data_IF_369736928081
#
_entry.id   IF_369736928081
#
_cell.length_a   1.000
_cell.length_b   1.000
_cell.length_c   1.000
_cell.angle_alpha   90.00
_cell.angle_beta   90.00
_cell.angle_gamma   90.00
#
_symmetry.space_group_name_H-M   'P 1'
#
loop_
_entity.id
_entity.type
_entity.pdbx_description
1 polymer ?
#
# COMPACT_ATOMS: atom_id res chain seq x y z
N UNK A 1 -3.40 23.08 2.41
CA UNK A 1 -2.42 22.26 2.91
C UNK A 1 -2.76 20.67 3.50
N UNK A 2 -1.82 19.74 2.50
CA UNK A 2 -2.65 18.33 2.20
C UNK A 2 -2.01 17.73 4.13
N UNK A 3 -2.69 17.35 5.16
CA UNK A 3 -2.41 16.84 6.43
C UNK A 3 -2.17 15.97 5.96
N UNK A 4 -0.78 15.16 5.96
CA UNK A 4 -0.63 14.14 5.94
C UNK A 4 -0.53 13.05 6.96
N UNK A 5 -1.59 12.18 6.90
CA UNK A 5 -2.12 11.22 7.96
C UNK A 5 -0.59 9.99 7.90
N UNK A 6 0.30 10.83 8.59
CA UNK A 6 2.03 9.84 9.04
C UNK A 6 1.77 8.85 10.24
N UNK A 7 0.43 7.74 9.96
CA UNK A 7 1.08 6.66 10.50
C UNK A 7 2.21 5.96 10.06
N UNK A 8 2.81 6.18 11.05
CA UNK A 8 4.44 5.79 10.95
C UNK A 8 4.00 4.04 10.85
N UNK A 9 4.27 3.57 9.50
CA UNK A 9 4.07 2.03 9.81
C UNK A 9 4.93 1.40 11.15
N UNK A 10 4.52 0.17 11.71
CA UNK A 10 5.24 -0.04 13.35
C UNK A 10 6.45 -0.69 12.77
N UNK A 11 6.99 -1.22 13.78
CA UNK A 11 7.99 -2.56 13.93
C UNK A 11 7.32 -3.74 13.36
N UNK A 12 7.75 -4.81 13.15
CA UNK A 12 7.37 -5.82 13.15
C UNK A 12 6.84 -6.32 14.62
N UNK A 13 7.72 -5.89 15.60
CA UNK A 13 7.17 -6.11 17.24
C UNK A 13 5.46 -5.29 17.57
N UNK A 14 5.39 -4.65 17.30
CA UNK A 14 4.30 -3.54 17.40
C UNK A 14 3.15 -4.42 16.19
N UNK A 15 3.51 -4.74 15.31
CA UNK A 15 2.83 -4.56 14.20
C UNK A 15 2.08 -6.50 14.87
N UNK A 16 2.67 -7.18 15.07
CA UNK A 16 2.50 -8.46 15.34
C UNK A 16 1.46 -8.49 16.80
N UNK A 17 1.92 -7.41 17.47
CA UNK A 17 1.40 -7.06 18.99
C UNK A 17 -0.28 -6.54 18.15
N UNK A 18 -0.76 -5.76 17.23
CA UNK A 18 -1.98 -6.14 17.15
C UNK A 18 -2.86 -7.22 16.37
N UNK A 19 -1.38 -8.00 15.61
CA UNK A 19 -2.89 -9.29 15.60
C UNK A 19 -2.92 -10.12 16.45
N UNK A 20 -1.82 -9.72 17.75
CA UNK A 20 -2.24 -11.06 18.82
C UNK A 20 -3.47 -10.26 19.67
N UNK A 21 -3.63 -9.03 19.46
CA UNK A 21 -4.81 -8.26 20.68
C UNK A 21 -6.27 -8.65 19.62
N UNK A 22 -6.37 -9.44 18.51
CA UNK A 22 -7.54 -9.60 17.69
C UNK A 22 -7.70 -10.77 18.07
N UNK A 23 -7.06 -11.83 18.83
CA UNK A 23 -7.89 -12.83 18.70
C UNK A 23 -7.58 -13.75 17.72
N UNK A 24 -6.72 -13.77 16.52
CA UNK A 24 -6.33 -14.51 15.61
C UNK A 24 -5.73 -15.56 16.08
N UNK A 25 -5.99 -16.52 15.06
CA UNK A 25 -5.36 -17.55 15.23
C UNK A 25 -3.90 -17.79 14.86
N UNK A 26 -3.17 -18.25 15.62
CA UNK A 26 -0.98 -18.04 15.59
C UNK A 26 -0.67 -19.18 14.35
N UNK A 27 -0.45 -18.45 13.69
CA UNK A 27 -0.67 -18.84 12.38
C UNK A 27 0.87 -18.58 11.04
N UNK A 28 1.66 -19.50 10.69
CA UNK A 28 2.97 -18.60 9.86
C UNK A 28 2.77 -17.99 8.87
N UNK A 29 1.52 -17.52 8.34
CA UNK A 29 0.68 -16.14 7.87
C UNK A 29 1.09 -14.93 8.35
N UNK A 30 1.34 -15.20 9.55
CA UNK A 30 0.96 -13.83 10.12
C UNK A 30 1.71 -12.72 9.79
N UNK A 31 3.34 -13.16 9.32
CA UNK A 31 4.38 -12.52 8.67
C UNK A 31 3.88 -11.77 7.42
N UNK A 32 3.74 -12.44 6.48
CA UNK A 32 2.57 -12.38 4.87
C UNK A 32 1.92 -11.24 5.29
N UNK A 33 0.76 -11.20 6.33
CA UNK A 33 0.15 -9.92 6.28
C UNK A 33 0.77 -9.00 6.81
N UNK A 34 1.71 -8.79 7.73
CA UNK A 34 2.63 -7.67 8.50
C UNK A 34 3.30 -6.90 7.24
N UNK A 35 3.77 -8.07 6.54
CA UNK A 35 4.50 -7.41 4.93
C UNK A 35 3.79 -6.78 4.11
N UNK A 36 2.70 -7.33 3.50
CA UNK A 36 1.44 -6.76 2.24
C UNK A 36 0.93 -5.39 3.16
N UNK A 37 0.23 -5.40 4.08
CA UNK A 37 -0.23 -4.27 4.94
C UNK A 37 0.72 -3.19 5.61
N UNK A 38 2.55 -3.86 5.51
CA UNK A 38 3.25 -2.83 5.54
C UNK A 38 3.84 -2.49 7.48
N UNK A 39 2.90 -3.17 8.08
CA UNK A 39 2.43 -3.08 9.49
C UNK A 39 1.99 -1.60 9.82
N UNK A 40 0.65 -1.23 8.75
CA UNK A 40 0.05 -0.04 9.25
C UNK A 40 -1.16 -0.28 10.20
N UNK A 41 -1.27 0.23 11.58
CA UNK A 41 -2.37 -0.17 12.18
C UNK A 41 -3.38 0.06 12.25
N UNK A 42 -4.03 0.67 11.01
CA UNK A 42 -4.99 0.55 10.57
C UNK A 42 -5.39 -0.30 9.66
N UNK A 43 -4.62 -0.51 8.67
CA UNK A 43 -5.12 -1.78 7.78
C UNK A 43 -4.96 -3.54 8.54
N UNK A 44 -4.19 -3.55 9.30
CA UNK A 44 -4.15 -4.66 10.02
C UNK A 44 -4.91 -4.80 10.84
N UNK A 45 -5.77 -3.72 11.50
CA UNK A 45 -7.02 -3.78 12.42
C UNK A 45 -8.28 -3.93 11.52
N UNK A 46 -8.52 -3.60 10.43
CA UNK A 46 -9.26 -4.03 9.48
C UNK A 46 -9.21 -5.26 9.27
N UNK A 47 -8.02 -5.61 8.54
CA UNK A 47 -8.10 -7.24 7.96
C UNK A 47 -8.04 -7.94 9.02
N UNK A 48 -7.56 -8.02 10.13
CA UNK A 48 -8.00 -9.03 11.16
C UNK A 48 -9.59 -8.78 11.68
N UNK A 49 -10.21 -7.76 11.62
CA UNK A 49 -11.74 -7.65 11.78
C UNK A 49 -12.05 -8.76 10.93
N UNK A 50 -12.06 -8.37 9.53
CA UNK A 50 -12.69 -9.71 8.77
C UNK A 50 -11.87 -10.71 8.32
N UNK A 51 -10.77 -11.35 9.07
CA UNK A 51 -10.50 -12.69 8.96
C UNK A 51 -11.66 -13.07 10.28
N UNK A 52 -11.78 -12.48 11.40
CA UNK A 52 -12.44 -12.91 12.62
C UNK A 52 -14.03 -13.07 12.18
N UNK A 53 -14.29 -11.97 11.19
CA UNK A 53 -15.43 -12.35 10.97
C UNK A 53 -15.90 -13.26 9.66
N UNK A 54 -15.10 -13.53 9.04
CA UNK A 54 -15.69 -14.54 7.64
C UNK A 54 -14.78 -16.04 7.94
N UNK A 55 -13.69 -15.80 8.24
CA UNK A 55 -13.25 -17.04 8.53
C UNK A 55 -12.79 -17.44 10.05
N UNK A 56 -13.21 -16.93 11.48
CA UNK A 56 -13.32 -17.42 12.15
C UNK A 56 -12.06 -17.12 12.92
N UNK A 57 -11.43 -16.38 12.44
CA UNK A 57 -9.69 -15.67 13.22
C UNK A 57 -8.82 -16.70 12.17
N UNK A 58 -9.32 -17.58 11.23
CA UNK A 58 -8.00 -19.10 10.44
C UNK A 58 -7.15 -17.74 9.26
N UNK A 59 -6.41 -17.71 9.27
CA UNK A 59 -5.67 -16.46 8.37
C UNK A 59 -5.45 -17.21 7.09
N UNK A 60 -4.87 -18.67 7.32
CA UNK A 60 -4.71 -19.10 6.33
C UNK A 60 -5.95 -19.16 5.45
N UNK A 61 -6.68 -19.68 5.91
CA UNK A 61 -8.33 -19.53 4.94
C UNK A 61 -8.34 -18.12 4.38
N UNK A 62 -8.07 -17.15 4.67
CA UNK A 62 -7.80 -16.02 3.70
C UNK A 62 -7.16 -16.21 2.17
N UNK A 63 -5.58 -16.89 2.48
CA UNK A 63 -4.91 -16.89 1.55
C UNK A 63 -5.31 -18.17 0.52
N UNK A 64 -6.07 -19.06 1.05
CA UNK A 64 -6.45 -19.90 -0.20
C UNK A 64 -7.62 -19.50 -1.24
N UNK A 65 -8.31 -18.36 -1.40
CA UNK A 65 -9.03 -18.09 -1.91
C UNK A 65 -8.61 -16.51 -3.01
N UNK A 66 -7.62 -15.53 -1.91
CA UNK A 66 -7.36 -15.01 -2.96
C UNK A 66 -6.11 -14.48 -2.09
N UNK A 67 -4.95 -14.38 -2.40
CA UNK A 67 -3.39 -14.50 -1.75
C UNK A 67 -3.63 -12.82 -1.00
N UNK A 68 -3.97 -11.92 -1.76
CA UNK A 68 -3.95 -10.48 -1.26
C UNK A 68 -5.39 -9.62 -1.19
N UNK A 69 -6.36 -10.41 -0.48
CA UNK A 69 -7.77 -10.01 -0.53
C UNK A 69 -7.58 -8.09 0.60
N UNK A 70 -8.28 -7.26 -0.51
CA UNK A 70 -8.67 -5.49 -0.32
C UNK A 70 -9.82 -5.21 0.01
N UNK A 71 -10.23 -5.46 1.41
CA UNK A 71 -11.43 -5.09 2.16
C UNK A 71 -12.10 -3.89 1.59
N UNK A 72 -13.10 -3.60 1.43
CA UNK A 72 -13.90 -2.46 1.06
C UNK A 72 -13.93 -1.28 1.99
N UNK A 73 -13.44 -1.44 3.34
CA UNK A 73 -12.81 -0.30 3.67
C UNK A 73 -11.49 0.39 3.97
N UNK A 74 -10.88 -0.36 3.20
CA UNK A 74 -9.25 -0.56 3.00
C UNK A 74 -9.66 0.31 1.49
N UNK A 75 -9.95 0.20 0.57
CA UNK A 75 -10.40 0.66 -0.73
C UNK A 75 -11.05 2.08 -0.68
N UNK A 76 -11.91 1.86 0.73
CA UNK A 76 -12.78 3.56 0.29
C UNK A 76 -11.85 4.44 0.83
N UNK A 77 -10.82 4.02 2.34
CA UNK A 77 -9.80 5.33 2.72
C UNK A 77 -8.45 5.27 1.47
N UNK A 78 -8.37 4.21 1.11
CA UNK A 78 -7.22 4.22 -0.43
C UNK A 78 -7.85 5.37 -1.21
N UNK A 79 -9.50 5.05 -1.63
CA UNK A 79 -9.72 6.17 -2.77
C UNK A 79 -9.85 7.33 -2.34
N UNK A 80 -10.36 8.22 -0.80
CA UNK A 80 -10.41 9.22 -0.64
C UNK A 80 -8.81 10.00 -0.67
N UNK A 81 -7.66 8.88 -0.50
CA UNK A 81 -6.67 9.79 -0.14
C UNK A 81 -5.96 9.77 -1.83
N UNK A 82 -6.12 8.62 -2.96
CA UNK A 82 -6.18 8.94 -4.07
C UNK A 82 -6.57 9.73 -4.78
N UNK A 83 -7.96 10.27 -4.36
CA UNK A 83 -8.51 10.98 -5.00
C UNK A 83 -8.41 12.40 -4.88
N UNK A 84 -7.15 13.25 -3.99
CA UNK A 84 -6.24 13.87 -3.82
C UNK A 84 -5.08 14.51 -4.53
N UNK A 85 -4.58 13.13 -5.47
CA UNK A 85 -3.44 13.10 -6.21
C UNK A 85 -4.29 14.22 -7.40
N UNK A 86 -3.02 14.87 -7.85
CA UNK A 86 -3.20 15.67 -9.61
C UNK A 86 -3.23 14.54 -10.21
N UNK A 87 -3.44 14.69 -11.98
CA UNK A 87 -3.12 14.09 -12.97
C UNK A 87 -1.60 13.10 -13.49
N UNK A 88 -0.86 14.56 -12.73
CA UNK A 88 0.65 14.43 -12.90
C UNK A 88 1.08 12.98 -11.56
N UNK A 89 0.61 13.23 -10.42
CA UNK A 89 0.85 12.37 -9.60
C UNK A 89 0.18 11.14 -9.84
N UNK A 90 -0.93 10.87 -9.96
CA UNK A 90 -1.72 9.34 -10.81
C UNK A 90 -0.92 9.21 -11.96
N UNK A 91 -0.74 9.48 -12.61
CA UNK A 91 0.02 9.15 -14.18
C UNK A 91 1.53 8.32 -13.55
N UNK A 92 2.26 8.76 -12.82
CA UNK A 92 3.41 8.39 -11.74
C UNK A 92 3.32 6.96 -10.99
N UNK A 93 2.27 7.27 -10.31
CA UNK A 93 1.89 5.95 -9.54
C UNK A 93 1.14 4.84 -10.03
N UNK A 94 0.37 5.00 -11.15
CA UNK A 94 -0.11 4.50 -11.87
C UNK A 94 1.41 3.53 -12.87
N UNK A 95 2.17 4.26 -13.46
CA UNK A 95 3.20 3.99 -13.83
C UNK A 95 4.26 2.68 -13.25
N UNK A 96 4.78 3.20 -11.79
CA UNK A 96 4.95 2.52 -10.72
C UNK A 96 4.42 1.30 -10.48
N UNK A 97 2.96 1.45 -9.75
CA UNK A 97 1.89 -0.33 -10.11
C UNK A 97 2.38 -1.18 -11.31
N UNK A 98 2.49 -0.80 -12.48
CA UNK A 98 2.99 -1.62 -13.26
C UNK A 98 4.43 -2.63 -13.29
N UNK A 99 5.23 -1.64 -12.27
CA UNK A 99 6.60 -2.66 -12.04
C UNK A 99 6.83 -3.42 -11.44
N UNK A 100 6.94 -4.35 -11.82
CA UNK A 100 7.40 -5.43 -10.78
C UNK A 100 8.74 -5.11 -9.65
N UNK A 101 9.63 -4.53 -9.88
CA UNK A 101 10.94 -4.06 -9.04
C UNK A 101 10.94 -2.73 -9.04
N UNK A 102 12.04 -1.88 -7.66
CA UNK A 102 12.13 -0.97 -7.80
C UNK A 102 12.73 0.14 -9.14
N UNK A 103 12.39 1.45 -9.48
CA UNK A 103 12.69 2.01 -10.73
C UNK A 103 13.52 3.29 -11.05
N UNK A 104 14.28 3.45 -11.43
CA UNK A 104 15.37 4.86 -11.37
C UNK A 104 14.24 5.85 -11.71
N UNK A 105 14.93 7.22 -11.64
CA UNK A 105 13.97 8.32 -12.07
C UNK A 105 13.81 8.59 -13.59
N UNK A 106 15.41 7.76 -14.05
CA UNK A 106 15.67 8.44 -15.34
C UNK A 106 14.56 7.33 -16.16
N UNK A 107 13.98 6.02 -15.75
CA UNK A 107 13.39 5.25 -16.76
C UNK A 107 11.73 5.79 -16.21
N UNK A 108 11.36 6.71 -15.26
CA UNK A 108 10.43 6.95 -15.21
C UNK A 108 10.45 8.55 -15.99
N UNK A 109 11.54 9.36 -16.57
CA UNK A 109 11.74 10.35 -17.16
C UNK A 109 11.27 10.02 -18.67
N UNK A 110 11.73 8.30 -19.28
CA UNK A 110 11.80 8.00 -19.93
C UNK A 110 10.69 7.91 -20.90
N UNK A 111 9.95 7.31 -19.58
CA UNK A 111 8.22 6.58 -19.95
C UNK A 111 7.40 7.54 -19.71
N UNK A 112 7.79 8.47 -18.96
CA UNK A 112 5.95 9.47 -18.75
C UNK A 112 6.02 10.25 -19.36
N UNK A 113 7.50 10.91 -20.11
CA UNK A 113 7.48 12.27 -20.72
C UNK A 113 7.60 13.84 -20.05
N UNK A 114 7.74 13.88 -18.59
CA UNK A 114 7.32 14.05 -17.64
C UNK A 114 8.31 15.52 -17.45
N UNK A 115 8.97 16.66 -17.53
CA UNK A 115 9.54 17.82 -17.15
C UNK A 115 10.43 17.28 -15.69
N UNK A 116 11.84 17.23 -15.68
CA UNK A 116 12.25 16.32 -14.52
C UNK A 116 12.15 17.06 -13.25
N UNK A 117 11.96 18.62 -13.60
CA UNK A 117 11.92 19.60 -12.18
C UNK A 117 10.23 19.24 -11.64
N UNK A 118 9.20 18.34 -12.56
CA UNK A 118 7.87 18.50 -12.19
C UNK A 118 7.92 16.92 -11.70
N UNK A 119 8.98 16.07 -12.35
CA UNK A 119 8.70 14.49 -12.00
C UNK A 119 9.59 14.31 -10.24
N UNK A 120 10.59 15.36 -10.31
CA UNK A 120 11.23 15.51 -8.42
C UNK A 120 10.48 16.33 -7.56
N UNK A 121 9.59 16.99 -7.77
CA UNK A 121 8.12 17.46 -7.33
C UNK A 121 7.09 16.67 -6.95
N UNK A 122 7.08 15.49 -7.55
CA UNK A 122 5.81 14.78 -7.49
C UNK A 122 6.54 13.48 -6.85
N UNK A 123 7.76 12.91 -6.67
CA UNK A 123 8.11 11.73 -6.38
C UNK A 123 7.99 12.60 -4.68
N UNK A 124 8.84 13.55 -4.42
CA UNK A 124 8.98 14.12 -2.91
C UNK A 124 7.22 14.32 -2.59
N UNK A 125 5.89 14.92 -3.34
CA UNK A 125 4.98 14.78 -2.74
C UNK A 125 4.16 13.43 -2.23
N UNK A 126 4.77 12.39 -3.37
CA UNK A 126 4.42 11.13 -3.14
C UNK A 126 5.21 10.28 -2.02
N UNK A 127 6.31 10.95 -2.13
CA UNK A 127 7.52 10.05 -0.37
C UNK A 127 6.20 10.63 1.02
N UNK A 128 6.11 11.80 0.59
CA UNK A 128 5.37 12.51 1.84
C UNK A 128 4.45 12.33 2.36
N UNK A 129 3.31 11.73 1.25
CA UNK A 129 2.19 11.24 1.47
C UNK A 129 2.41 9.64 2.21
N UNK A 130 3.51 8.95 1.88
CA UNK A 130 3.92 7.52 2.42
C UNK A 130 3.11 6.49 1.15
N UNK A 131 3.03 7.24 -0.46
CA UNK A 131 1.92 6.33 -1.26
C UNK A 131 3.85 5.23 -1.89
N UNK A 132 4.48 6.36 -1.95
CA UNK A 132 5.79 5.45 -2.67
C UNK A 132 7.13 5.18 -1.19
N UNK A 133 7.75 4.05 -1.96
CA UNK A 133 8.89 4.05 -1.44
C UNK A 133 10.44 3.75 -1.96
N UNK A 134 11.31 4.54 -1.35
CA UNK A 134 12.82 4.88 -1.98
C UNK A 134 13.34 3.39 -1.17
N UNK A 135 14.19 2.78 -2.36
CA UNK A 135 15.20 1.59 -2.53
C UNK A 135 16.28 2.11 -2.62
N UNK A 136 17.10 2.14 -1.46
CA UNK A 136 18.22 2.72 -2.58
C UNK A 136 18.43 4.20 -3.56
N UNK A 137 18.85 4.35 -4.86
CA UNK A 137 18.14 5.26 -5.78
C UNK A 137 17.22 5.00 -6.63
N UNK A 138 16.23 3.99 -6.44
CA UNK A 138 14.83 3.37 -6.89
C UNK A 138 13.84 3.64 -6.01
N UNK A 139 12.40 3.75 -6.96
CA UNK A 139 11.12 4.05 -6.36
C UNK A 139 9.92 2.63 -6.92
N UNK A 140 9.55 2.53 -5.57
CA UNK A 140 8.62 1.54 -5.93
C UNK A 140 7.11 1.89 -5.05
N UNK A 141 6.45 0.96 -5.36
CA UNK A 141 4.96 1.28 -4.33
C UNK A 141 4.96 0.19 -3.38
N UNK A 142 4.50 0.66 -2.21
CA UNK A 142 3.49 -0.86 -1.64
C UNK A 142 2.74 -2.25 -2.22
N UNK A 143 3.29 -3.01 -1.70
CA UNK A 143 2.29 -4.26 -2.02
C UNK A 143 0.68 -3.76 -2.43
N UNK A 144 0.46 -3.34 -1.11
CA UNK A 144 -1.25 -2.89 -0.85
C UNK A 144 -1.29 -1.85 -1.88
N UNK A 145 -0.74 -0.62 -1.98
CA UNK A 145 -1.18 0.69 -3.01
C UNK A 145 -1.08 -0.30 -4.49
N UNK A 146 -0.25 -0.79 -4.85
CA UNK A 146 -0.09 -1.63 -5.98
C UNK A 146 -0.99 -2.10 -6.61
N UNK A 147 -1.49 -2.95 -5.41
CA UNK A 147 -2.96 -3.99 -5.91
C UNK A 147 -4.13 -3.08 -6.03
N UNK A 148 -4.08 -2.39 -4.68
CA UNK A 148 -5.12 -1.53 -5.30
C UNK A 148 -5.05 -0.71 -6.89
N UNK A 149 -4.24 0.26 -7.03
CA UNK A 149 -3.92 0.47 -8.20
C UNK A 149 -4.30 -0.23 -9.53
N UNK A 150 -3.69 -1.93 -9.53
CA UNK A 150 -4.20 -2.36 -10.20
C UNK A 150 -5.82 -3.40 -10.19
N UNK A 151 -6.28 -2.94 -9.45
CA UNK A 151 -7.71 -3.22 -9.40
C UNK A 151 -8.57 -2.53 -9.59
N UNK A 152 -8.47 -0.54 -9.13
CA UNK A 152 -9.23 0.04 -9.56
C UNK A 152 -8.54 0.84 -10.82
N UNK A 153 -7.79 0.35 -11.91
CA UNK A 153 -7.44 0.86 -13.55
C UNK A 153 -8.54 1.77 -13.55
N UNK A 154 -9.67 1.74 -13.53
CA UNK A 154 -11.01 2.83 -14.12
C UNK A 154 -11.17 3.86 -13.18
N UNK A 155 -10.84 4.27 -12.38
CA UNK A 155 -10.66 5.74 -11.40
C UNK A 155 -10.11 6.65 -11.46
N UNK A 156 -8.42 5.96 -11.82
CA UNK A 156 -7.43 7.25 -11.67
C UNK A 156 -7.39 7.58 -13.61
#
# INVERSE_FOLDING_TARGET
MRRSLHLKCLDKEAATKILKDQDLQIDNQWQKLIDFYQGNPTWLNIIATTINDLFSGNISELFQYDPLFLDADIKELLHQEFARLSELEKQVISHLATKTEAIAIANLLDSLQIPLSDLLNIIKSLQRCSLIEKQENNFTLLPLLKQYIISNKFII
#
